data_IF_394457942715
#
_entry.id   IF_394457942715
#
_cell.length_a   1.000
_cell.length_b   1.000
_cell.length_c   1.000
_cell.angle_alpha   90.00
_cell.angle_beta   90.00
_cell.angle_gamma   90.00
#
_symmetry.space_group_name_H-M   'P 1'
#
loop_
_entity.id
_entity.type
_entity.pdbx_description
1 polymer ?
#
# COMPACT_ATOMS: atom_id res chain seq x y z
N UNK A 1 23.02 -18.07 -16.54
CA UNK A 1 22.60 -18.17 -15.07
C UNK A 1 22.96 -17.70 -14.01
N UNK A 2 22.66 -16.31 -13.59
CA UNK A 2 23.16 -15.90 -12.41
C UNK A 2 22.47 -16.92 -11.13
N UNK A 3 23.86 -16.84 -10.60
CA UNK A 3 23.06 -17.38 -9.16
C UNK A 3 22.22 -16.41 -8.26
N UNK A 4 21.71 -16.74 -7.84
CA UNK A 4 20.90 -16.11 -6.38
C UNK A 4 21.80 -16.45 -5.29
N UNK A 5 22.67 -15.39 -5.05
CA UNK A 5 23.13 -16.06 -3.53
C UNK A 5 22.39 -15.08 -2.52
N UNK A 6 21.36 -16.60 -2.06
CA UNK A 6 20.71 -16.01 -0.46
C UNK A 6 21.74 -16.30 0.41
N UNK A 7 22.40 -15.16 0.88
CA UNK A 7 22.78 -15.05 1.89
C UNK A 7 22.22 -15.65 3.30
N UNK A 8 21.67 -16.63 3.81
CA UNK A 8 21.04 -17.34 4.47
C UNK A 8 21.97 -16.49 6.03
N UNK A 9 21.69 -15.47 6.60
CA UNK A 9 21.98 -15.76 7.96
C UNK A 9 21.36 -16.47 9.26
N UNK A 10 22.33 -17.37 9.71
CA UNK A 10 21.78 -17.67 10.61
C UNK A 10 21.86 -16.70 11.89
N UNK A 11 20.78 -16.34 11.92
CA UNK A 11 20.56 -14.93 13.05
C UNK A 11 18.98 -15.17 13.59
N UNK A 12 18.86 -15.19 14.62
CA UNK A 12 17.61 -15.71 15.97
C UNK A 12 16.60 -15.04 15.14
N UNK A 13 16.16 -14.00 14.67
CA UNK A 13 15.09 -13.62 14.05
C UNK A 13 14.40 -13.94 12.67
N UNK A 14 15.91 -14.48 11.84
CA UNK A 14 15.49 -15.28 10.63
C UNK A 14 14.61 -16.62 11.08
N UNK A 15 15.56 -16.93 12.09
CA UNK A 15 15.15 -18.75 12.52
C UNK A 15 13.57 -18.42 12.98
N UNK A 16 13.06 -17.71 13.88
CA UNK A 16 11.92 -17.19 14.39
C UNK A 16 10.91 -16.65 13.32
N UNK A 17 11.42 -15.96 12.05
CA UNK A 17 10.19 -16.13 11.33
C UNK A 17 9.96 -17.07 10.81
N UNK A 18 11.08 -18.10 10.45
CA UNK A 18 11.14 -19.58 9.30
C UNK A 18 10.12 -20.38 10.10
N UNK A 19 10.14 -20.61 11.41
CA UNK A 19 9.37 -21.21 12.87
C UNK A 19 7.94 -21.29 12.81
N UNK A 20 7.45 -19.74 12.42
CA UNK A 20 6.34 -19.32 12.20
C UNK A 20 5.69 -19.45 10.29
N UNK A 21 6.27 -20.38 9.97
CA UNK A 21 6.19 -20.28 8.62
C UNK A 21 5.96 -19.47 7.72
N UNK A 22 6.92 -18.08 8.10
CA UNK A 22 7.16 -16.49 7.72
C UNK A 22 8.61 -16.74 7.13
N UNK A 23 8.74 -15.81 5.83
CA UNK A 23 10.15 -15.89 5.35
C UNK A 23 10.95 -14.25 5.65
N UNK A 24 11.95 -14.47 5.97
CA UNK A 24 13.06 -13.77 5.74
C UNK A 24 14.22 -13.44 4.74
N UNK A 25 13.69 -12.61 4.13
CA UNK A 25 14.89 -12.23 3.16
C UNK A 25 15.53 -10.89 3.24
N UNK A 26 17.18 -10.98 3.01
CA UNK A 26 18.02 -9.86 2.89
C UNK A 26 18.47 -9.79 1.25
N UNK A 27 18.41 -8.17 1.25
CA UNK A 27 18.80 -8.26 -0.67
C UNK A 27 19.13 -6.58 -0.38
N UNK A 28 20.20 -6.19 -1.44
CA UNK A 28 20.51 -5.30 -2.11
C UNK A 28 19.53 -4.47 -2.79
N UNK A 29 18.79 -3.57 -2.39
CA UNK A 29 18.25 -2.47 -3.49
C UNK A 29 18.27 -2.58 -5.24
N UNK A 30 19.93 -3.16 -5.14
CA UNK A 30 20.11 -3.34 -6.62
C UNK A 30 19.95 -4.83 -7.43
N UNK A 31 18.94 -5.62 -6.12
CA UNK A 31 19.21 -7.12 -6.35
C UNK A 31 17.75 -7.28 -6.87
N UNK A 32 17.58 -8.73 -7.49
CA UNK A 32 15.85 -9.00 -7.99
C UNK A 32 15.11 -9.04 -7.77
N UNK A 33 14.63 -8.43 -6.54
CA UNK A 33 13.10 -8.43 -5.73
C UNK A 33 12.30 -7.75 -5.75
N UNK A 34 10.97 -7.70 -6.47
CA UNK A 34 9.55 -6.81 -5.99
C UNK A 34 9.71 -5.53 -6.25
N UNK A 35 9.20 -4.88 -7.24
CA UNK A 35 9.37 -3.67 -7.62
C UNK A 35 7.57 -3.02 -7.24
N UNK A 36 7.38 -3.64 -6.22
CA UNK A 36 6.85 -2.27 -5.49
C UNK A 36 7.59 -1.69 -4.65
N UNK A 37 8.58 -2.75 -4.05
CA UNK A 37 9.43 -1.49 -3.02
C UNK A 37 10.47 -1.02 -3.67
N UNK A 38 10.66 -1.68 -4.86
CA UNK A 38 12.09 -0.47 -5.78
C UNK A 38 11.48 0.78 -6.63
N UNK A 39 9.91 0.54 -7.16
CA UNK A 39 8.98 1.67 -7.38
C UNK A 39 9.61 3.27 -6.10
N UNK A 40 9.47 2.72 -4.64
CA UNK A 40 9.31 3.82 -4.03
C UNK A 40 10.61 3.66 -3.08
N UNK A 41 11.66 3.06 -3.13
CA UNK A 41 12.78 3.25 -2.86
C UNK A 41 13.76 3.71 -4.00
N UNK A 42 13.38 4.98 -4.05
CA UNK A 42 14.63 5.92 -4.60
C UNK A 42 15.75 6.03 -3.47
N UNK A 43 16.92 4.86 -3.14
CA UNK A 43 18.02 5.17 -2.60
C UNK A 43 19.20 4.49 -3.14
N UNK A 44 20.02 4.64 -3.31
CA UNK A 44 21.26 4.42 -3.82
C UNK A 44 21.86 3.13 -2.74
N UNK A 45 22.08 1.94 -2.86
CA UNK A 45 22.71 0.84 -2.59
C UNK A 45 22.56 0.79 -1.07
N UNK A 46 20.94 0.30 -0.34
CA UNK A 46 20.60 0.08 0.81
C UNK A 46 20.46 -1.79 0.86
N UNK A 47 21.14 -2.12 1.84
CA UNK A 47 20.79 -3.16 2.36
C UNK A 47 19.40 -3.23 3.08
N UNK A 48 18.31 -3.97 2.13
CA UNK A 48 16.81 -4.13 2.30
C UNK A 48 16.44 -5.47 3.55
N UNK A 49 15.61 -5.69 4.23
CA UNK A 49 15.20 -6.51 5.18
C UNK A 49 13.83 -6.67 4.64
N UNK A 50 13.81 -7.95 4.28
CA UNK A 50 12.27 -7.89 4.11
C UNK A 50 11.53 -9.23 4.90
N UNK A 51 10.43 -9.09 6.05
CA UNK A 51 9.90 -9.96 7.02
C UNK A 51 8.82 -10.27 6.33
N UNK A 52 8.08 -11.61 5.65
CA UNK A 52 6.78 -11.47 5.24
C UNK A 52 5.95 -12.86 5.86
N UNK A 53 4.79 -12.91 6.35
CA UNK A 53 3.83 -13.95 6.74
C UNK A 53 3.01 -14.17 6.18
N UNK A 54 2.49 -15.48 5.49
CA UNK A 54 2.30 -16.02 4.66
C UNK A 54 0.55 -16.56 5.86
N UNK A 55 -0.65 -16.01 5.00
CA UNK A 55 -1.70 -16.47 5.65
C UNK A 55 -2.38 -16.92 6.95
N UNK A 56 -1.70 -16.11 7.86
CA UNK A 56 -1.75 -16.64 9.49
C UNK A 56 -0.21 -17.33 10.08
N UNK A 57 0.12 -16.55 11.15
CA UNK A 57 0.81 -17.15 12.13
C UNK A 57 1.81 -16.48 12.71
N UNK A 58 1.62 -15.13 13.07
CA UNK A 58 1.77 -14.29 14.05
C UNK A 58 0.82 -13.43 14.96
N UNK A 59 0.93 -13.54 16.15
CA UNK A 59 0.24 -12.37 16.53
C UNK A 59 1.01 -11.06 17.56
N UNK A 60 0.30 -10.58 18.01
CA UNK A 60 0.90 -9.67 19.45
C UNK A 60 2.20 -9.94 19.89
N UNK A 61 1.88 -11.31 20.72
CA UNK A 61 2.88 -12.01 21.55
C UNK A 61 3.71 -11.73 20.79
N UNK A 62 3.88 -12.75 19.36
CA UNK A 62 5.11 -13.03 18.94
C UNK A 62 6.21 -11.40 18.15
N UNK A 63 5.40 -10.49 17.50
CA UNK A 63 5.79 -9.26 17.72
C UNK A 63 6.04 -8.37 18.77
N UNK A 64 6.02 -8.80 19.47
CA UNK A 64 6.17 -8.12 21.24
C UNK A 64 7.55 -8.95 21.80
N UNK A 65 7.46 -10.01 21.65
CA UNK A 65 9.20 -10.76 21.87
C UNK A 65 10.27 -10.39 21.04
N UNK A 66 9.75 -10.22 19.52
CA UNK A 66 11.03 -9.71 18.46
C UNK A 66 11.49 -8.40 18.65
N UNK A 67 10.82 -7.58 19.09
CA UNK A 67 10.67 -6.58 18.77
C UNK A 67 12.06 -5.83 18.59
N UNK A 68 12.97 -5.85 19.71
CA UNK A 68 13.98 -5.38 19.35
C UNK A 68 14.61 -5.67 18.27
N UNK A 69 14.92 -7.16 17.97
CA UNK A 69 15.49 -7.84 16.91
C UNK A 69 15.00 -6.87 15.60
N UNK A 70 13.78 -6.76 15.47
CA UNK A 70 13.39 -6.31 14.15
C UNK A 70 13.25 -4.50 14.33
N UNK A 71 13.77 -4.27 15.32
CA UNK A 71 14.27 -2.79 15.51
C UNK A 71 15.55 -2.68 15.17
N UNK A 72 16.08 -3.18 15.43
CA UNK A 72 18.05 -3.04 15.24
C UNK A 72 17.81 -3.60 13.69
N UNK A 73 16.88 -3.86 12.64
CA UNK A 73 17.25 -3.78 11.33
C UNK A 73 16.99 -2.36 10.86
N UNK A 74 17.75 -1.92 9.28
CA UNK A 74 17.46 -0.98 8.55
C UNK A 74 17.24 -1.33 7.79
N UNK A 75 15.96 -0.48 6.81
CA UNK A 75 15.49 -0.29 5.55
C UNK A 75 14.15 -1.90 5.48
N UNK A 76 13.82 -1.75 6.26
CA UNK A 76 12.65 -2.62 6.60
C UNK A 76 11.71 -3.10 5.95
N UNK A 77 10.83 -3.81 5.61
CA UNK A 77 9.71 -4.02 4.63
C UNK A 77 8.69 -5.43 5.53
N UNK A 78 7.78 -5.09 5.85
CA UNK A 78 7.19 -5.73 6.87
C UNK A 78 5.90 -6.30 6.10
N UNK A 79 5.66 -7.79 5.92
CA UNK A 79 4.36 -7.62 5.55
C UNK A 79 3.40 -8.53 6.62
N UNK A 80 2.30 -8.38 7.45
CA UNK A 80 1.62 -8.37 8.60
C UNK A 80 0.34 -8.33 8.66
N UNK A 81 -0.13 -9.79 7.85
CA UNK A 81 -1.31 -9.85 7.04
C UNK A 81 -2.14 -10.88 8.04
N UNK A 82 -2.46 -10.46 9.36
CA UNK A 82 -2.88 -11.44 10.57
C UNK A 82 -4.11 -10.60 11.52
N UNK A 83 -4.81 -11.23 11.65
CA UNK A 83 -6.25 -10.21 12.50
C UNK A 83 -5.60 -10.64 13.75
N UNK A 84 -4.87 -11.44 14.00
CA UNK A 84 -4.20 -11.30 15.27
C UNK A 84 -2.98 -9.83 15.49
N UNK A 85 -2.71 -9.38 14.63
CA UNK A 85 -1.70 -8.16 14.95
C UNK A 85 -3.14 -7.29 15.15
N UNK A 86 -2.81 -6.39 16.22
CA UNK A 86 -3.27 -4.93 16.68
C UNK A 86 -2.69 -3.92 16.95
N UNK A 87 -2.88 -2.69 17.26
CA UNK A 87 -2.57 -1.79 17.63
C UNK A 87 -1.06 -1.98 18.72
N UNK A 88 -1.35 -3.12 19.50
CA UNK A 88 -0.25 -3.22 20.71
C UNK A 88 0.65 -4.14 20.20
N UNK A 89 0.62 -5.14 19.18
CA UNK A 89 1.92 -5.81 18.54
C UNK A 89 2.51 -4.90 17.77
N UNK A 90 1.80 -3.93 17.04
CA UNK A 90 2.59 -2.72 16.36
C UNK A 90 3.44 -1.55 16.85
N UNK A 91 2.58 -1.39 18.77
CA UNK A 91 3.45 -0.70 19.48
C UNK A 91 5.09 -0.35 19.74
N UNK A 92 5.66 -1.62 19.71
CA UNK A 92 7.03 -1.69 20.01
C UNK A 92 7.60 -1.27 18.90
N UNK A 93 7.41 -1.49 17.38
CA UNK A 93 7.81 -1.02 16.01
C UNK A 93 7.47 0.05 15.76
N UNK A 94 7.51 1.21 16.37
CA UNK A 94 7.32 2.61 15.94
C UNK A 94 8.22 2.87 15.89
N UNK A 95 9.82 2.61 16.31
CA UNK A 95 10.82 3.25 16.00
C UNK A 95 11.49 1.80 15.21
N UNK A 96 11.28 1.37 14.66
CA UNK A 96 12.10 0.45 13.55
C UNK A 96 11.86 1.29 12.44
N UNK A 97 13.03 1.00 11.22
CA UNK A 97 13.10 1.55 10.07
C UNK A 97 12.78 1.12 8.72
N UNK A 98 11.63 1.34 9.02
CA UNK A 98 10.36 0.92 8.18
C UNK A 98 10.21 1.63 6.69
N UNK A 99 10.21 1.06 5.65
CA UNK A 99 9.99 1.43 4.37
C UNK A 99 8.84 1.10 4.06
N UNK A 100 7.83 0.20 4.26
CA UNK A 100 6.79 -0.27 3.60
C UNK A 100 6.38 -1.54 4.69
N UNK A 101 4.86 -1.09 5.33
CA UNK A 101 3.91 -1.51 5.94
C UNK A 101 2.98 -2.21 5.19
N UNK A 102 2.60 -3.58 5.20
CA UNK A 102 1.71 -4.07 4.31
C UNK A 102 0.69 -4.71 5.68
N UNK A 103 0.06 -4.17 6.23
CA UNK A 103 -0.78 -4.83 7.13
C UNK A 103 -2.46 -4.99 6.84
N UNK A 104 -2.45 -5.53 5.48
CA UNK A 104 -4.04 -5.83 4.87
C UNK A 104 -4.07 -6.89 5.88
N UNK A 105 -5.72 -6.58 6.20
CA UNK A 105 -6.51 -7.87 7.37
C UNK A 105 -5.98 -7.85 8.58
N UNK A 106 -5.14 -7.43 9.02
CA UNK A 106 -5.22 -6.89 10.59
C UNK A 106 -6.43 -5.94 11.25
N UNK A 107 -6.15 -6.32 12.57
CA UNK A 107 -6.90 -5.33 13.41
C UNK A 107 -6.78 -4.20 13.90
N UNK A 108 -6.02 -3.39 13.18
CA UNK A 108 -5.25 -2.08 13.35
C UNK A 108 -6.05 -1.18 13.30
N UNK A 109 -5.99 0.00 13.98
CA UNK A 109 -6.97 1.18 14.16
C UNK A 109 -6.52 2.32 14.24
N UNK A 110 -7.19 3.46 13.66
CA UNK A 110 -6.43 4.82 14.33
C UNK A 110 -5.41 4.86 14.79
N UNK A 111 -5.23 4.30 16.08
CA UNK A 111 -4.60 4.48 17.53
C UNK A 111 -2.96 4.09 16.85
N UNK A 112 -2.69 3.14 16.04
CA UNK A 112 -1.19 3.08 15.80
C UNK A 112 -0.59 4.13 14.38
N UNK A 113 -1.76 4.43 13.59
CA UNK A 113 -1.32 5.31 12.15
C UNK A 113 -0.55 6.53 13.03
N UNK A 114 -1.12 6.85 14.61
CA UNK A 114 -0.16 8.10 15.05
C UNK A 114 1.79 7.80 15.45
N UNK A 115 1.73 6.45 15.40
CA UNK A 115 3.14 6.03 15.81
C UNK A 115 3.55 5.20 14.55
N UNK A 116 3.44 5.55 13.44
CA UNK A 116 4.24 4.92 12.12
C UNK A 116 5.32 5.72 11.94
N UNK A 117 6.58 4.70 11.72
CA UNK A 117 7.92 5.50 10.75
C UNK A 117 8.05 6.81 10.30
N UNK A 118 8.92 7.42 10.63
CA UNK A 118 8.99 8.29 9.73
C UNK A 118 9.74 8.09 8.30
N UNK A 119 10.21 6.97 7.97
CA UNK A 119 10.92 6.39 7.28
C UNK A 119 10.15 5.74 6.07
N UNK A 120 8.44 5.39 6.67
CA UNK A 120 7.34 5.09 5.91
C UNK A 120 7.26 5.71 4.40
N UNK A 121 7.16 5.05 3.54
CA UNK A 121 6.96 5.30 2.55
C UNK A 121 6.00 4.88 1.50
N UNK A 122 5.17 3.24 2.08
CA UNK A 122 4.14 2.60 1.81
C UNK A 122 3.50 1.85 2.86
N UNK A 123 1.82 1.95 2.66
CA UNK A 123 1.18 1.87 3.74
C UNK A 123 0.06 0.82 3.17
N UNK A 124 -0.26 -0.27 3.40
CA UNK A 124 -0.98 -1.11 3.03
C UNK A 124 -2.28 -1.35 4.59
N UNK A 125 -3.37 -0.80 4.36
CA UNK A 125 -4.14 -1.01 5.65
C UNK A 125 -5.79 -1.03 5.27
N UNK A 126 -5.86 -1.85 3.35
CA UNK A 126 -6.89 -2.17 3.42
C UNK A 126 -7.44 -3.78 4.41
N UNK A 127 -9.00 -3.36 4.45
CA UNK A 127 -9.50 -4.75 5.46
C UNK A 127 -9.19 -4.53 6.77
N UNK A 128 -8.67 -3.31 7.29
CA UNK A 128 -8.57 -2.80 8.77
C UNK A 128 -9.62 -2.50 9.36
N UNK A 129 -9.31 -1.75 10.81
CA UNK A 129 -10.16 -1.53 11.33
C UNK A 129 -10.26 0.12 11.10
N UNK A 130 -9.33 0.41 10.30
CA UNK A 130 -8.73 2.37 10.10
C UNK A 130 -10.15 2.92 9.56
N UNK A 131 -10.57 4.28 9.80
CA UNK A 131 -11.26 5.32 9.49
C UNK A 131 -11.44 6.01 8.44
N UNK A 132 -12.65 6.87 7.82
CA UNK A 132 -11.44 8.27 7.57
C UNK A 132 -11.05 9.20 8.28
N UNK A 133 -10.73 9.33 9.92
CA UNK A 133 -10.24 10.04 10.73
C UNK A 133 -8.67 9.21 10.48
N UNK A 134 -8.63 8.00 10.51
CA UNK A 134 -7.40 7.46 10.51
C UNK A 134 -6.58 7.84 9.14
N UNK A 135 -7.30 7.41 7.90
CA UNK A 135 -6.80 7.96 6.52
C UNK A 135 -6.24 9.60 6.26
N UNK A 136 -7.27 10.58 7.09
CA UNK A 136 -6.84 11.56 7.31
C UNK A 136 -4.96 12.27 7.60
N UNK A 137 -4.79 11.23 8.20
CA UNK A 137 -3.51 11.57 9.28
C UNK A 137 -2.13 10.82 8.49
N UNK A 138 -2.73 10.34 7.32
CA UNK A 138 -1.86 9.63 6.39
C UNK A 138 -1.78 10.69 5.55
N UNK A 139 -2.51 11.80 5.53
CA UNK A 139 -2.29 12.74 4.07
C UNK A 139 -1.20 13.65 4.08
N UNK A 140 -0.08 13.23 4.66
CA UNK A 140 1.48 13.39 4.17
C UNK A 140 2.66 12.58 5.27
N UNK A 141 2.05 11.13 5.14
CA UNK A 141 2.87 10.40 5.63
C UNK A 141 3.39 9.00 4.88
N UNK A 142 2.94 8.18 4.47
CA UNK A 142 3.36 7.21 3.17
C UNK A 142 3.26 8.35 1.64
N UNK A 143 4.11 7.78 0.90
CA UNK A 143 4.21 8.14 -0.46
C UNK A 143 3.01 7.70 -1.15
N UNK A 144 2.60 6.42 -0.82
CA UNK A 144 1.79 5.68 -1.31
C UNK A 144 0.96 4.81 -0.36
N UNK A 145 -0.76 5.30 0.00
CA UNK A 145 -1.41 4.24 0.57
C UNK A 145 -2.34 3.41 -0.32
N UNK A 146 -2.54 2.49 0.57
CA UNK A 146 -3.71 1.88 -0.16
C UNK A 146 -4.68 1.27 0.96
N UNK A 147 -5.93 1.30 1.03
CA UNK A 147 -7.11 1.29 1.47
C UNK A 147 -8.21 0.53 0.97
N UNK A 148 -9.53 0.48 1.21
CA UNK A 148 -10.55 -0.16 0.86
C UNK A 148 -11.76 0.86 0.66
N UNK A 149 -12.68 1.17 0.22
CA UNK A 149 -13.76 1.81 -0.03
C UNK A 149 -14.49 1.80 0.68
N UNK A 150 -14.87 1.65 1.95
CA UNK A 150 -15.85 1.00 3.39
C UNK A 150 -14.73 1.32 4.30
N UNK A 151 -13.42 2.37 3.77
CA UNK A 151 -13.10 2.97 5.16
C UNK A 151 -12.81 4.37 4.59
N UNK A 152 -14.09 5.20 3.69
CA UNK A 152 -14.41 6.37 3.19
C UNK A 152 -15.89 5.98 3.81
N UNK A 153 -16.21 7.21 4.52
CA UNK A 153 -17.52 7.10 5.37
C UNK A 153 -18.14 8.77 4.77
N UNK A 154 -19.39 9.05 4.95
CA UNK A 154 -20.12 10.08 5.09
C UNK A 154 -19.20 11.23 5.76
N UNK A 155 -18.65 11.07 7.06
CA UNK A 155 -17.85 11.89 7.46
C UNK A 155 -16.39 12.25 6.80
N UNK A 156 -16.29 11.75 5.70
CA UNK A 156 -14.92 12.17 4.72
C UNK A 156 -14.86 13.32 4.34
N UNK A 157 -16.59 13.88 4.35
CA UNK A 157 -16.36 15.56 3.33
C UNK A 157 -15.90 16.48 4.61
N UNK A 158 -16.01 15.85 6.00
CA UNK A 158 -15.50 17.23 7.16
C UNK A 158 -14.20 16.93 7.48
N UNK A 159 -13.78 15.78 7.29
CA UNK A 159 -12.39 14.83 7.25
C UNK A 159 -11.26 15.60 6.33
N UNK A 160 -11.71 15.48 5.20
CA UNK A 160 -10.56 15.77 3.91
C UNK A 160 -10.79 17.14 3.19
N UNK A 161 -9.53 18.01 3.31
CA UNK A 161 -9.19 19.28 3.21
C UNK A 161 -8.88 19.46 1.46
N UNK A 162 -9.30 20.40 0.86
CA UNK A 162 -8.97 20.50 -0.25
C UNK A 162 -7.16 20.59 -0.44
N UNK A 163 -6.64 21.29 0.74
CA UNK A 163 -4.94 20.77 0.82
C UNK A 163 -4.82 19.58 1.09
N UNK A 164 -5.31 18.44 1.71
CA UNK A 164 -5.06 17.18 1.81
C UNK A 164 -4.52 16.58 0.44
N UNK A 165 -3.37 15.54 0.20
CA UNK A 165 -2.66 15.31 -0.99
C UNK A 165 -2.10 13.76 -0.66
N UNK A 166 -2.12 13.35 -1.31
CA UNK A 166 -1.63 11.70 -1.61
C UNK A 166 -0.59 11.69 -2.91
N UNK A 167 0.52 11.51 -3.01
CA UNK A 167 1.40 11.39 -3.93
C UNK A 167 1.18 10.04 -5.20
N UNK A 168 0.47 8.48 -4.59
CA UNK A 168 -0.36 7.89 -4.83
C UNK A 168 -1.27 7.12 -3.59
N UNK A 169 -2.50 7.03 -4.17
CA UNK A 169 -3.64 6.51 -3.57
C UNK A 169 -4.21 4.91 -4.27
N UNK A 170 -3.87 3.73 -4.20
CA UNK A 170 -4.92 2.82 -4.07
C UNK A 170 -6.03 3.03 -3.49
N UNK A 171 -7.44 2.55 -3.83
CA UNK A 171 -8.71 1.68 -3.39
C UNK A 171 -8.86 0.51 -3.60
N UNK A 172 -9.19 -0.05 -3.03
CA UNK A 172 -9.78 -1.71 -3.40
C UNK A 172 -11.51 -1.39 -2.95
N UNK A 173 -11.99 -2.16 -3.33
CA UNK A 173 -13.75 -2.41 -3.42
C UNK A 173 -14.62 -1.23 -3.36
N UNK A 174 -13.81 -0.23 -4.60
CA UNK A 174 -14.31 0.76 -4.33
C UNK A 174 -16.06 0.78 -4.87
N UNK A 175 -16.77 2.20 -4.42
CA UNK A 175 -18.25 2.23 -4.45
C UNK A 175 -18.04 3.94 -5.02
N UNK A 176 -19.19 3.81 -5.85
CA UNK A 176 -19.39 5.49 -6.28
C UNK A 176 -19.57 6.26 -4.93
N UNK A 177 -20.38 5.82 -3.60
CA UNK A 177 -19.85 6.24 -2.45
C UNK A 177 -18.22 6.83 -2.10
N UNK A 178 -17.50 5.56 -2.20
CA UNK A 178 -16.44 5.72 -2.52
C UNK A 178 -15.22 7.08 -3.18
N UNK A 179 -15.90 7.08 -4.36
CA UNK A 179 -15.57 8.01 -5.29
C UNK A 179 -15.81 9.76 -5.62
N UNK A 180 -17.17 9.65 -4.81
CA UNK A 180 -17.91 11.14 -4.39
C UNK A 180 -16.85 11.39 -2.90
N UNK A 181 -16.18 10.93 -2.58
CA UNK A 181 -15.63 11.36 -1.21
C UNK A 181 -13.98 11.45 -1.80
N UNK A 182 -13.87 10.74 -2.69
CA UNK A 182 -12.13 10.99 -3.17
C UNK A 182 -12.42 12.16 -4.66
N UNK A 183 -13.34 12.83 -4.40
CA UNK A 183 -13.67 13.80 -5.20
C UNK A 183 -13.16 15.30 -4.49
N UNK A 184 -12.99 14.89 -3.48
CA UNK A 184 -12.33 16.17 -2.39
C UNK A 184 -10.86 15.88 -1.82
N UNK A 185 -10.24 15.06 -2.65
CA UNK A 185 -8.33 15.11 -2.42
C UNK A 185 -8.07 15.01 -3.32
N UNK A 186 -6.37 15.34 -3.49
CA UNK A 186 -5.77 15.62 -4.60
C UNK A 186 -4.77 14.48 -4.36
N UNK A 187 -5.00 13.63 -5.45
CA UNK A 187 -3.43 12.37 -6.08
C UNK A 187 -2.66 12.79 -7.20
N UNK A 188 -1.67 13.76 -6.60
CA UNK A 188 -0.50 13.73 -7.48
C UNK A 188 0.25 12.77 -8.58
N UNK A 189 0.65 12.05 -7.99
CA UNK A 189 1.29 10.99 -9.44
C UNK A 189 0.26 9.92 -9.77
N UNK A 190 -0.24 8.83 -9.32
CA UNK A 190 -1.29 7.67 -9.17
C UNK A 190 -2.44 7.38 -8.18
N UNK A 191 -3.06 7.73 -9.02
CA UNK A 191 -4.76 6.80 -8.42
C UNK A 191 -5.24 5.37 -9.07
N UNK A 192 -4.89 4.54 -8.19
CA UNK A 192 -5.73 3.13 -8.66
C UNK A 192 -6.97 2.89 -7.97
N UNK A 193 -8.13 2.73 -8.95
CA UNK A 193 -9.47 2.75 -8.32
C UNK A 193 -9.78 1.22 -8.88
N UNK A 194 -9.86 0.11 -7.82
CA UNK A 194 -9.90 -0.77 -8.08
C UNK A 194 -11.82 -1.35 -7.06
N UNK A 195 -12.88 -1.84 -8.25
CA UNK A 195 -14.10 -2.59 -7.44
C UNK A 195 -15.00 -2.52 -8.54
N UNK A 196 -15.75 -3.49 -8.40
CA UNK A 196 -17.29 -3.28 -9.81
C UNK A 196 -18.05 -2.61 -9.27
N UNK A 197 -18.53 -2.01 -8.02
CA UNK A 197 -19.03 -0.98 -7.26
C UNK A 197 -19.15 0.39 -7.72
N UNK A 198 -18.41 0.03 -8.76
CA UNK A 198 -17.65 1.67 -9.23
C UNK A 198 -18.77 1.31 -10.83
N UNK A 199 -19.80 2.57 -10.84
CA UNK A 199 -21.01 2.45 -12.05
C UNK A 199 -20.85 4.14 -12.81
N UNK A 200 -21.68 4.20 -13.99
CA UNK A 200 -22.01 5.42 -14.21
C UNK A 200 -22.37 6.57 -13.38
N UNK A 201 -23.01 6.37 -12.04
CA UNK A 201 -23.22 7.04 -11.40
C UNK A 201 -21.91 8.05 -10.52
N UNK A 202 -20.88 6.69 -10.99
CA UNK A 202 -19.39 7.93 -10.16
C UNK A 202 -19.03 8.97 -11.08
N UNK A 203 -19.91 8.92 -12.36
CA UNK A 203 -19.13 10.37 -13.67
C UNK A 203 -18.83 11.48 -12.92
N UNK A 204 -20.42 11.95 -12.03
CA UNK A 204 -20.16 13.45 -11.30
C UNK A 204 -19.32 13.54 -10.60
N UNK A 205 -18.71 12.78 -10.04
CA UNK A 205 -17.18 12.84 -8.65
C UNK A 205 -16.17 12.64 -9.52
N UNK A 206 -16.14 11.73 -10.61
CA UNK A 206 -14.85 11.81 -11.58
C UNK A 206 -14.72 13.23 -12.19
N UNK A 207 -15.67 13.81 -12.26
CA UNK A 207 -15.42 15.23 -13.28
C UNK A 207 -15.64 16.45 -12.07
N UNK A 208 -15.15 16.11 -10.63
CA UNK A 208 -15.03 16.80 -9.23
C UNK A 208 -13.76 16.77 -9.10
N UNK A 209 -13.03 15.65 -9.50
CA UNK A 209 -11.54 15.36 -8.70
C UNK A 209 -10.63 16.01 -9.59
N UNK A 210 -9.61 16.56 -8.61
CA UNK A 210 -8.25 17.11 -9.15
C UNK A 210 -7.92 16.08 -10.44
N UNK A 211 -6.94 16.27 -11.43
CA UNK A 211 -6.01 14.96 -12.36
C UNK A 211 -5.25 14.63 -11.32
N UNK A 212 -4.70 13.36 -11.78
CA UNK A 212 -3.61 12.87 -11.44
C UNK A 212 -2.35 12.66 -12.37
N UNK A 213 -1.36 12.07 -12.61
CA UNK A 213 -0.84 11.73 -13.25
C UNK A 213 -0.91 10.74 -14.31
N UNK A 214 -1.40 10.13 -13.81
CA UNK A 214 -1.80 8.40 -14.17
C UNK A 214 -2.68 8.06 -13.07
N UNK A 215 -4.24 7.34 -13.76
CA UNK A 215 -5.47 7.05 -13.07
C UNK A 215 -5.80 5.58 -13.83
N UNK A 216 -5.52 4.44 -13.32
CA UNK A 216 -5.78 3.35 -13.89
C UNK A 216 -7.15 2.49 -13.21
N UNK A 217 -8.19 2.70 -13.78
CA UNK A 217 -9.01 1.45 -13.69
C UNK A 217 -9.60 0.51 -13.21
N UNK A 218 -9.65 -0.06 -12.13
CA UNK A 218 -9.68 -1.69 -12.44
C UNK A 218 -10.77 -2.80 -12.02
N UNK A 219 -11.46 -3.68 -12.74
CA UNK A 219 -12.66 -4.07 -12.56
C UNK A 219 -14.12 -3.44 -12.29
N UNK A 220 -14.03 -2.15 -12.94
CA UNK A 220 -15.42 -1.04 -12.94
C UNK A 220 -16.20 -1.76 -13.69
N UNK A 221 -17.42 -1.24 -13.50
CA UNK A 221 -19.03 -1.35 -13.53
C UNK A 221 -19.15 -0.41 -14.76
N UNK A 222 -18.31 -0.01 -15.63
CA UNK A 222 -18.13 1.70 -16.98
C UNK A 222 -18.78 1.13 -18.07
N UNK A 223 -19.77 1.30 -19.23
CA UNK A 223 -19.73 1.02 -20.65
C UNK A 223 -18.72 1.66 -21.15
N UNK A 224 -18.14 1.33 -22.46
CA UNK A 224 -17.49 2.38 -23.11
C UNK A 224 -17.52 3.73 -23.49
N UNK A 225 -18.82 4.48 -23.67
CA UNK A 225 -19.23 5.81 -23.76
C UNK A 225 -18.81 6.55 -22.07
N UNK A 226 -19.10 6.01 -21.10
CA UNK A 226 -18.50 6.45 -19.82
C UNK A 226 -17.02 6.78 -19.59
N UNK A 227 -16.40 5.65 -20.17
CA UNK A 227 -15.03 5.64 -20.14
C UNK A 227 -13.88 6.34 -21.05
N UNK A 228 -15.10 6.46 -22.14
CA UNK A 228 -14.33 7.82 -23.17
C UNK A 228 -15.05 8.89 -22.96
N UNK A 229 -16.03 9.43 -22.37
CA UNK A 229 -16.41 10.80 -21.24
C UNK A 229 -15.07 10.29 -19.99
N UNK A 230 -14.63 10.03 -19.89
CA UNK A 230 -13.37 9.99 -18.58
C UNK A 230 -12.18 10.03 -18.81
N UNK A 231 -12.11 9.43 -20.20
CA UNK A 231 -10.99 9.70 -21.03
C UNK A 231 -10.60 11.04 -21.22
N UNK A 232 -11.67 11.22 -21.80
CA UNK A 232 -12.12 13.04 -22.38
C UNK A 232 -11.65 14.13 -21.33
N UNK A 233 -12.66 13.78 -20.05
CA UNK A 233 -12.13 14.25 -18.81
C UNK A 233 -10.34 14.82 -18.47
N UNK A 234 -10.04 13.51 -18.08
CA UNK A 234 -8.51 13.36 -17.53
C UNK A 234 -7.68 13.77 -18.77
N UNK A 235 -8.15 14.05 -19.56
CA UNK A 235 -7.13 14.15 -21.01
C UNK A 235 -5.81 15.06 -20.58
N UNK A 236 -4.78 14.54 -20.04
CA UNK A 236 -3.24 15.29 -19.82
C UNK A 236 -2.42 13.83 -19.01
N UNK A 237 -3.64 12.99 -18.28
CA UNK A 237 -3.34 12.19 -17.36
C UNK A 237 -3.29 10.52 -17.99
N UNK A 238 -2.18 9.70 -17.94
CA UNK A 238 -2.14 8.33 -18.54
C UNK A 238 -3.26 7.75 -18.00
N UNK A 239 -4.19 7.80 -18.63
CA UNK A 239 -5.48 7.19 -18.49
C UNK A 239 -5.30 5.06 -18.93
N UNK A 240 -5.33 4.35 -18.17
CA UNK A 240 -5.82 2.85 -18.05
C UNK A 240 -7.02 2.31 -17.59
N UNK A 241 -6.82 1.18 -18.61
CA UNK A 241 -8.67 0.41 -18.13
C UNK A 241 -8.04 -1.13 -17.82
N UNK A 242 -7.96 -1.90 -16.51
CA UNK A 242 -7.34 -3.52 -16.83
C UNK A 242 -8.38 -4.17 -15.65
N UNK A 243 -8.44 -5.23 -15.64
CA UNK A 243 -8.32 -5.86 -14.37
C UNK A 243 -7.56 -6.05 -13.59
N UNK A 244 -7.60 -7.13 -12.23
CA UNK A 244 -6.76 -7.20 -11.94
C UNK A 244 -5.28 -7.78 -11.75
N UNK A 245 -5.87 -9.03 -12.50
CA UNK A 245 -4.55 -10.11 -13.08
C UNK A 245 -3.57 -9.67 -13.91
N UNK A 246 -4.41 -8.87 -14.96
CA UNK A 246 -3.57 -8.34 -16.01
C UNK A 246 -2.45 -7.12 -15.00
N UNK A 247 -3.10 -6.23 -13.63
CA UNK A 247 -2.64 -5.07 -13.56
C UNK A 247 -1.52 -6.43 -12.64
N UNK A 248 -1.74 -6.73 -11.64
CA UNK A 248 -0.54 -7.41 -11.51
C UNK A 248 0.52 -7.90 -12.02
N UNK A 249 0.04 -8.77 -13.47
CA UNK A 249 0.61 -9.13 -14.90
C UNK A 249 1.98 -8.21 -14.84
N UNK A 250 1.14 -7.06 -15.18
CA UNK A 250 1.78 -6.01 -15.09
C UNK A 250 3.10 -5.42 -14.53
N UNK A 251 2.46 -5.02 -13.38
CA UNK A 251 3.70 -4.62 -12.50
C UNK A 251 4.49 -5.96 -12.32
N UNK A 252 4.42 -7.27 -11.88
CA UNK A 252 5.38 -8.18 -12.10
C UNK A 252 6.41 -7.85 -13.30
N UNK A 253 6.01 -8.02 -14.27
CA UNK A 253 6.52 -7.78 -15.44
C UNK A 253 7.19 -6.43 -15.70
N UNK A 254 7.31 -5.00 -14.90
CA UNK A 254 7.32 -3.97 -15.07
C UNK A 254 8.74 -4.15 -14.01
N UNK A 255 8.38 -4.70 -13.13
CA UNK A 255 9.35 -5.45 -11.78
C UNK A 255 10.59 -6.11 -12.38
N UNK A 256 10.82 -7.04 -13.25
CA UNK A 256 11.75 -7.61 -13.78
C UNK A 256 12.37 -6.72 -14.95
N UNK A 257 11.76 -5.99 -15.68
CA UNK A 257 12.32 -5.11 -16.79
C UNK A 257 13.16 -3.88 -16.46
N UNK A 258 12.72 -2.93 -15.33
CA UNK A 258 13.82 -2.26 -14.87
C UNK A 258 15.24 -2.66 -13.87
N UNK A 259 14.95 -3.93 -14.10
CA UNK A 259 16.19 -4.55 -13.14
C UNK A 259 17.27 -5.10 -14.36
N UNK A 260 16.93 -4.77 -15.67
CA UNK A 260 17.81 -4.85 -17.44
C UNK A 260 18.61 -3.24 -17.50
N UNK A 261 18.53 -2.37 -17.13
CA UNK A 261 18.69 -0.69 -17.17
C UNK A 261 19.66 -0.25 -16.07
#
# INVERSE_FOLDING_TARGET
MAGILFLQRDDGLQQAVEVQGGHYYEFDSNSVLSRIVVQLINRRSTRLHWIHFFDGGVDDGWLIEHADEINDRPNLLLTLRDPAISDAGLAPLAGADVFMYDLQGSSVTDASLNKLPPSLQYLNVARTNVTDAGVQQLVSVPTGLTIDGRQLTENSASTFTTRSFFNSLQILDATNESIEHLSQISVRHELVIQGSGVTSESLPAFKKMPKPQRLVLIDVSLADKELDELRTYFRGSQFELTNWSDFENQQRQAAKNSVRR
#
